data_IF_000872764370
#
_entry.id   IF_000872764370
#
_cell.length_a   1.000
_cell.length_b   1.000
_cell.length_c   1.000
_cell.angle_alpha   90.00
_cell.angle_beta   90.00
_cell.angle_gamma   90.00
#
_symmetry.space_group_name_H-M   'P 1'
#
loop_
_entity.id
_entity.type
_entity.pdbx_description
1 polymer ?
#
# COMPACT_ATOMS: atom_id res chain seq x y z
N UNK A 1 43.56 -24.05 -66.16
CA UNK A 1 43.86 -24.09 -65.11
C UNK A 1 42.33 -24.02 -64.16
N UNK A 2 41.66 -25.13 -64.59
CA UNK A 2 41.55 -25.95 -63.45
C UNK A 2 41.18 -25.71 -61.91
N UNK A 3 40.38 -26.63 -61.09
CA UNK A 3 39.15 -27.31 -61.38
C UNK A 3 37.96 -26.84 -60.84
N UNK A 4 37.02 -28.09 -60.89
CA UNK A 4 35.74 -28.16 -60.56
C UNK A 4 35.63 -28.33 -58.65
N UNK A 5 35.08 -28.31 -57.89
CA UNK A 5 33.81 -29.24 -57.08
C UNK A 5 33.07 -29.03 -56.87
N UNK A 6 31.72 -30.10 -57.24
CA UNK A 6 30.62 -29.71 -56.68
C UNK A 6 30.40 -31.60 -56.55
N UNK A 7 29.95 -32.15 -54.98
CA UNK A 7 28.84 -32.45 -55.70
C UNK A 7 27.01 -32.86 -54.52
N UNK A 8 26.33 -31.81 -55.06
CA UNK A 8 25.25 -33.39 -55.23
C UNK A 8 24.58 -34.10 -53.90
N UNK A 9 24.06 -33.76 -53.33
CA UNK A 9 22.68 -35.42 -53.50
C UNK A 9 20.97 -34.56 -52.56
N UNK A 10 20.42 -35.19 -53.52
CA UNK A 10 19.14 -35.39 -53.07
C UNK A 10 18.01 -34.21 -52.47
N UNK A 11 17.16 -34.05 -52.85
CA UNK A 11 15.82 -34.42 -53.34
C UNK A 11 14.84 -34.69 -52.73
N UNK A 12 14.03 -33.74 -52.00
CA UNK A 12 12.43 -34.61 -52.53
C UNK A 12 11.84 -34.84 -51.08
N UNK A 13 10.86 -34.38 -51.32
CA UNK A 13 8.82 -34.66 -50.72
C UNK A 13 9.16 -34.95 -48.83
N UNK A 14 7.96 -33.84 -48.59
CA UNK A 14 7.10 -34.22 -47.56
C UNK A 14 6.68 -32.91 -47.02
N UNK A 15 5.40 -32.69 -47.58
CA UNK A 15 3.82 -32.62 -47.20
C UNK A 15 3.45 -31.72 -46.29
N UNK A 16 2.20 -31.01 -47.18
CA UNK A 16 1.56 -30.00 -46.47
C UNK A 16 0.78 -30.55 -45.08
N UNK A 17 1.59 -30.39 -44.00
CA UNK A 17 0.72 -30.54 -42.22
C UNK A 17 -0.58 -29.00 -42.82
N UNK A 18 -1.37 -29.38 -43.23
CA UNK A 18 -2.62 -28.33 -43.06
C UNK A 18 -3.00 -28.57 -41.14
N UNK A 19 -2.26 -27.81 -40.55
CA UNK A 19 -2.17 -27.55 -39.20
C UNK A 19 -3.26 -26.74 -38.73
N UNK A 20 -4.51 -27.42 -38.55
CA UNK A 20 -5.88 -26.76 -38.35
C UNK A 20 -5.33 -25.82 -36.60
N UNK A 21 -5.25 -24.65 -36.88
CA UNK A 21 -5.20 -23.69 -36.02
C UNK A 21 -6.30 -24.02 -35.17
N UNK A 22 -6.37 -25.30 -34.06
CA UNK A 22 -7.06 -25.03 -32.63
C UNK A 22 -7.24 -23.65 -32.53
N UNK A 23 -8.44 -22.63 -32.52
CA UNK A 23 -8.31 -22.00 -31.88
C UNK A 23 -8.69 -22.07 -30.33
N UNK A 24 -7.73 -21.82 -29.51
CA UNK A 24 -7.17 -22.25 -28.10
C UNK A 24 -8.25 -20.55 -27.64
N UNK A 25 -9.25 -20.83 -26.33
CA UNK A 25 -9.92 -19.58 -26.38
C UNK A 25 -8.64 -19.42 -25.26
N UNK A 26 -8.41 -17.91 -25.20
CA UNK A 26 -8.02 -17.14 -24.60
C UNK A 26 -8.62 -16.49 -23.20
N UNK A 27 -8.57 -17.33 -21.96
CA UNK A 27 -8.52 -17.04 -20.52
C UNK A 27 -8.64 -15.44 -20.82
N UNK A 28 -10.10 -15.00 -20.51
CA UNK A 28 -10.28 -13.57 -20.23
C UNK A 28 -9.50 -12.78 -19.07
N UNK A 29 -8.21 -12.43 -19.59
CA UNK A 29 -7.38 -11.88 -18.43
C UNK A 29 -7.55 -10.88 -17.67
N UNK A 30 -7.67 -10.59 -16.71
CA UNK A 30 -8.29 -9.43 -16.14
C UNK A 30 -7.42 -7.82 -15.80
N UNK A 31 -8.02 -7.21 -16.67
CA UNK A 31 -7.42 -5.77 -16.72
C UNK A 31 -7.12 -4.81 -15.09
N UNK A 32 -6.72 -4.27 -15.40
CA UNK A 32 -7.12 -3.60 -14.59
C UNK A 32 -6.62 -1.97 -15.15
N UNK A 33 -7.40 -0.92 -14.44
CA UNK A 33 -7.51 0.67 -14.55
C UNK A 33 -7.01 1.47 -13.23
N UNK A 34 -6.11 1.75 -13.37
CA UNK A 34 -5.38 2.33 -11.89
C UNK A 34 -5.89 4.16 -12.17
N UNK A 35 -6.40 4.44 -11.10
CA UNK A 35 -6.20 6.18 -11.02
C UNK A 35 -5.62 6.42 -9.96
N UNK A 36 -4.60 7.42 -9.96
CA UNK A 36 -4.21 8.29 -8.19
C UNK A 36 -5.00 9.76 -8.38
N UNK A 37 -5.11 10.28 -6.80
CA UNK A 37 -5.54 11.83 -7.04
C UNK A 37 -4.92 12.27 -5.17
N UNK A 38 -3.59 12.77 -5.63
CA UNK A 38 -3.04 12.88 -4.14
C UNK A 38 -2.32 11.79 -3.80
N UNK A 39 -3.03 11.51 -2.47
CA UNK A 39 -2.88 10.76 -1.47
C UNK A 39 -3.49 9.55 -1.58
N UNK A 40 -4.70 9.22 -2.84
CA UNK A 40 -5.70 8.11 -2.88
C UNK A 40 -5.37 7.27 -4.08
N UNK A 41 -5.17 6.20 -3.88
CA UNK A 41 -5.18 5.39 -5.27
C UNK A 41 -6.36 4.61 -4.87
N UNK A 42 -7.07 4.65 -6.93
CA UNK A 42 -8.26 3.69 -6.97
C UNK A 42 -7.98 2.61 -7.88
N UNK A 43 -7.96 1.17 -7.89
CA UNK A 43 -7.59 0.52 -8.83
C UNK A 43 -8.96 -0.40 -9.41
N UNK A 44 -9.41 -0.33 -10.30
CA UNK A 44 -10.31 -1.67 -10.86
C UNK A 44 -9.56 -2.41 -11.22
N UNK A 45 -10.54 -3.31 -11.09
CA UNK A 45 -9.77 -5.27 -12.08
C UNK A 45 -11.41 -5.68 -12.86
N UNK A 46 -11.27 -5.43 -13.85
CA UNK A 46 -12.28 -6.39 -14.46
C UNK A 46 -12.23 -7.38 -15.38
N UNK A 47 -13.01 -8.52 -15.85
CA UNK A 47 -12.82 -8.81 -17.44
C UNK A 47 -13.97 -8.65 -18.56
N UNK A 48 -13.01 -8.59 -19.33
CA UNK A 48 -13.44 -7.97 -20.55
C UNK A 48 -14.23 -9.37 -21.10
N UNK A 49 -15.40 -9.60 -21.39
CA UNK A 49 -16.01 -10.60 -22.00
C UNK A 49 -16.40 -10.82 -23.52
N UNK A 50 -16.81 -9.07 -23.71
CA UNK A 50 -17.29 -9.00 -25.32
C UNK A 50 -17.03 -7.53 -25.51
N UNK A 51 -17.62 -7.15 -26.78
CA UNK A 51 -17.40 -5.55 -26.51
C UNK A 51 -18.54 -4.94 -25.93
N UNK A 52 -17.93 -4.07 -24.70
CA UNK A 52 -18.66 -3.29 -23.68
C UNK A 52 -19.60 -4.04 -23.02
N UNK A 53 -19.40 -5.11 -22.48
CA UNK A 53 -19.50 -6.50 -21.68
C UNK A 53 -18.51 -6.51 -20.69
N UNK A 54 -18.62 -6.34 -19.28
CA UNK A 54 -17.46 -6.14 -18.47
C UNK A 54 -17.97 -7.24 -17.41
N UNK A 55 -16.93 -8.21 -17.03
CA UNK A 55 -17.71 -9.10 -15.92
C UNK A 55 -16.13 -9.30 -14.14
N UNK A 56 -16.94 -9.41 -13.27
CA UNK A 56 -16.16 -9.50 -12.46
C UNK A 56 -16.16 -8.01 -11.86
N UNK A 57 -16.44 -7.25 -12.02
CA UNK A 57 -15.62 -5.89 -11.28
C UNK A 57 -15.36 -5.55 -10.09
N UNK A 58 -14.57 -5.18 -9.56
CA UNK A 58 -13.57 -5.34 -8.34
C UNK A 58 -13.38 -3.83 -8.22
N UNK A 59 -13.41 -2.89 -7.21
CA UNK A 59 -12.68 -1.74 -6.97
C UNK A 59 -11.99 -1.56 -5.49
N UNK A 60 -10.65 -1.28 -5.76
CA UNK A 60 -9.91 -1.65 -4.53
C UNK A 60 -9.56 -0.23 -4.01
N UNK A 61 -9.86 0.71 -3.02
CA UNK A 61 -9.26 2.36 -2.73
C UNK A 61 -8.29 2.08 -1.90
N UNK A 62 -7.13 2.71 -2.15
CA UNK A 62 -5.40 2.72 -1.12
C UNK A 62 -5.31 4.03 -0.76
N UNK A 63 -5.42 4.64 0.48
CA UNK A 63 -5.40 5.95 0.86
C UNK A 63 -3.81 6.00 1.79
N UNK A 64 -2.69 6.79 1.36
CA UNK A 64 -1.96 6.97 1.98
C UNK A 64 -1.58 8.23 2.96
N UNK A 65 -2.27 7.77 4.27
CA UNK A 65 -2.20 9.09 4.88
C UNK A 65 -3.48 9.90 5.06
N UNK A 66 -3.31 11.16 5.87
CA UNK A 66 -4.67 12.06 5.99
C UNK A 66 -4.69 13.37 4.89
N UNK A 67 -6.21 13.29 4.60
CA UNK A 67 -6.25 14.39 3.51
C UNK A 67 -5.77 15.86 3.84
N UNK A 68 -5.42 16.22 5.36
CA UNK A 68 -5.44 17.27 5.89
C UNK A 68 -3.88 17.46 6.76
N UNK A 69 -2.92 17.76 5.76
CA UNK A 69 -1.33 16.88 6.77
C UNK A 69 -1.38 18.13 7.52
N UNK A 70 -1.58 19.70 6.98
CA UNK A 70 -1.18 20.80 7.89
C UNK A 70 -2.26 20.94 9.13
N UNK A 71 -2.94 20.50 8.78
CA UNK A 71 -4.15 20.55 9.65
C UNK A 71 -3.38 19.28 11.29
N UNK A 72 -3.84 18.59 10.95
CA UNK A 72 -2.83 17.51 11.99
C UNK A 72 -1.62 17.50 12.69
N UNK A 73 -0.68 18.43 11.41
CA UNK A 73 1.07 18.58 11.90
C UNK A 73 0.81 19.79 13.12
N UNK A 74 -0.60 20.97 13.31
CA UNK A 74 -0.81 21.54 14.12
C UNK A 74 -1.11 20.74 15.07
N UNK A 75 -2.01 20.16 14.97
CA UNK A 75 -2.71 19.98 16.10
C UNK A 75 -2.07 18.85 17.08
N UNK A 76 -1.03 18.12 16.36
CA UNK A 76 0.11 16.91 17.12
C UNK A 76 1.06 17.77 17.77
N UNK A 77 1.59 19.06 17.08
CA UNK A 77 1.98 20.39 18.01
C UNK A 77 1.49 20.74 19.16
N UNK A 78 0.20 20.80 18.82
CA UNK A 78 -0.36 21.59 20.20
C UNK A 78 -0.93 20.39 21.52
N UNK A 79 -1.16 19.25 20.85
CA UNK A 79 -1.05 18.49 21.89
C UNK A 79 0.41 18.03 22.49
N UNK A 80 1.30 17.98 21.86
CA UNK A 80 2.85 18.00 22.41
C UNK A 80 2.97 18.88 23.60
N UNK A 81 2.67 20.42 23.01
CA UNK A 81 3.08 21.78 23.77
C UNK A 81 2.11 21.49 25.09
N UNK A 82 0.70 21.04 25.07
CA UNK A 82 -0.33 21.02 26.69
C UNK A 82 0.41 19.80 27.21
N UNK A 83 0.93 18.59 26.41
CA UNK A 83 1.91 18.15 27.36
C UNK A 83 2.40 18.25 28.15
N UNK A 84 3.18 18.94 27.59
CA UNK A 84 4.78 19.53 28.00
C UNK A 84 4.41 20.58 29.48
N UNK A 85 3.30 21.09 29.40
CA UNK A 85 3.16 22.23 30.11
C UNK A 85 1.80 22.09 31.55
N UNK A 86 1.12 20.90 31.13
CA UNK A 86 0.19 20.70 31.68
C UNK A 86 0.15 19.00 32.08
N UNK A 87 -0.06 18.47 30.72
CA UNK A 87 0.19 16.77 30.87
C UNK A 87 0.91 15.64 31.59
N UNK A 88 1.94 16.60 32.40
CA UNK A 88 3.03 15.82 33.18
C UNK A 88 2.61 15.62 34.84
N UNK A 89 1.53 16.58 34.82
CA UNK A 89 0.89 16.66 36.48
C UNK A 89 -0.51 16.17 36.49
N UNK A 90 -1.13 15.40 35.68
CA UNK A 90 -2.82 14.79 35.37
C UNK A 90 -2.55 13.41 34.59
N UNK A 91 -2.85 12.15 35.46
CA UNK A 91 -3.66 10.97 35.11
C UNK A 91 -3.59 10.94 33.46
N UNK A 92 -4.13 12.37 33.13
CA UNK A 92 -4.97 12.76 31.48
C UNK A 92 -3.58 12.89 30.48
N UNK A 93 -2.40 13.09 30.82
CA UNK A 93 -1.27 13.45 30.26
C UNK A 93 -1.32 11.82 29.05
N UNK A 94 -1.72 11.24 29.59
CA UNK A 94 -1.70 9.40 29.08
C UNK A 94 -2.69 9.72 27.65
N UNK A 95 -3.44 10.09 27.91
CA UNK A 95 -4.57 10.79 26.73
C UNK A 95 -4.65 11.41 25.69
N UNK A 96 -3.67 12.30 26.36
CA UNK A 96 -3.32 13.63 25.30
C UNK A 96 -1.89 13.24 24.19
N UNK A 97 -1.06 12.07 25.10
CA UNK A 97 0.07 11.16 24.20
C UNK A 97 0.08 10.66 23.42
N UNK A 98 -1.33 9.43 23.28
CA UNK A 98 -2.85 8.92 22.85
C UNK A 98 -2.65 9.57 21.62
N UNK A 99 -3.36 10.61 21.68
CA UNK A 99 -3.92 11.60 20.78
C UNK A 99 -2.98 12.18 19.80
N UNK A 100 -1.64 12.38 20.25
CA UNK A 100 -0.44 13.05 20.00
C UNK A 100 0.05 11.72 18.76
N UNK A 101 0.18 10.62 19.24
CA UNK A 101 0.82 9.68 18.29
C UNK A 101 -0.14 9.33 17.25
N UNK A 102 -1.50 9.07 17.57
CA UNK A 102 -2.48 8.87 16.16
C UNK A 102 -2.27 10.12 15.23
N UNK A 103 -2.04 11.17 15.30
CA UNK A 103 -1.75 12.11 14.64
C UNK A 103 -0.55 12.22 13.65
N UNK A 104 0.50 11.61 14.46
CA UNK A 104 1.78 11.34 13.72
C UNK A 104 1.70 10.28 13.37
N UNK A 105 1.01 9.11 13.55
CA UNK A 105 0.90 7.64 12.34
C UNK A 105 0.35 8.42 11.62
N UNK A 106 -0.79 9.15 11.37
CA UNK A 106 -1.66 9.70 10.38
C UNK A 106 -0.73 10.62 9.39
N UNK A 107 -0.14 11.05 10.12
CA UNK A 107 1.39 11.64 9.27
C UNK A 107 2.64 11.14 8.53
N UNK A 108 2.40 9.33 8.98
CA UNK A 108 3.24 8.37 8.32
C UNK A 108 4.48 8.52 9.40
N UNK A 109 4.53 9.75 10.73
CA UNK A 109 5.44 9.73 11.48
C UNK A 109 5.33 9.15 12.83
N UNK A 110 4.86 8.21 12.44
CA UNK A 110 4.95 7.04 14.27
C UNK A 110 5.94 6.84 14.99
N UNK A 111 7.14 6.38 14.32
CA UNK A 111 8.37 5.98 14.69
C UNK A 111 9.26 7.48 15.39
N UNK A 112 8.98 8.33 14.59
CA UNK A 112 9.64 9.84 14.92
C UNK A 112 8.54 9.98 16.70
N UNK A 113 7.12 9.86 16.58
CA UNK A 113 6.49 10.38 17.73
C UNK A 113 6.82 9.38 18.60
N UNK A 114 6.86 8.12 18.42
CA UNK A 114 7.21 7.02 19.80
C UNK A 114 9.05 7.29 20.25
N UNK A 115 9.54 7.78 19.74
CA UNK A 115 11.01 8.32 19.97
C UNK A 115 10.65 9.23 20.87
N UNK A 116 10.00 10.07 20.86
CA UNK A 116 9.77 11.73 21.26
C UNK A 116 8.94 11.46 22.78
N UNK A 117 7.71 10.51 22.87
CA UNK A 117 6.79 10.04 24.02
C UNK A 117 7.65 9.23 24.51
N UNK A 118 8.62 8.47 24.12
CA UNK A 118 9.81 7.23 25.20
C UNK A 118 10.97 8.33 26.03
N UNK A 119 11.11 9.66 25.28
CA UNK A 119 11.85 10.64 25.91
C UNK A 119 11.11 11.19 27.25
N UNK A 120 10.35 11.75 26.69
CA UNK A 120 9.71 12.72 27.55
C UNK A 120 8.29 12.03 28.89
N UNK A 121 7.92 10.51 28.91
CA UNK A 121 6.80 9.77 29.23
C UNK A 121 7.44 9.50 30.18
N UNK A 122 7.94 10.15 31.85
CA UNK A 122 8.72 9.40 32.82
C UNK A 122 7.69 8.69 34.19
N UNK A 123 6.63 8.33 33.81
CA UNK A 123 6.10 7.61 34.76
C UNK A 123 6.10 6.24 35.12
N UNK A 124 6.19 5.49 36.49
CA UNK A 124 6.50 4.38 36.89
C UNK A 124 5.71 3.20 36.10
N UNK A 125 4.86 3.63 35.33
CA UNK A 125 3.79 2.39 34.87
C UNK A 125 4.40 2.60 32.97
N UNK A 126 5.66 3.69 32.44
CA UNK A 126 5.88 3.27 31.20
C UNK A 126 5.49 2.23 30.59
N UNK A 127 6.18 0.93 31.36
CA UNK A 127 5.97 0.02 30.47
C UNK A 127 4.83 -0.05 29.89
N UNK A 128 3.71 -0.98 31.23
CA UNK A 128 2.49 -1.32 30.97
C UNK A 128 1.49 0.28 30.03
N UNK A 129 1.91 1.35 30.35
CA UNK A 129 1.24 2.38 29.34
C UNK A 129 2.02 2.34 27.41
N UNK A 130 3.24 1.93 27.60
CA UNK A 130 3.25 2.02 26.28
C UNK A 130 2.76 0.60 25.67
N UNK A 131 2.62 -0.29 26.72
CA UNK A 131 2.15 -1.79 25.78
C UNK A 131 0.46 -1.54 25.50
N UNK A 132 0.03 -0.79 26.43
CA UNK A 132 -1.47 -0.30 26.05
C UNK A 132 -1.84 0.28 25.14
N UNK A 133 -1.58 1.67 24.57
CA UNK A 133 -1.26 2.59 23.59
C UNK A 133 -0.84 1.75 22.97
N UNK A 134 0.19 1.05 22.54
CA UNK A 134 0.38 0.52 20.96
C UNK A 134 -0.92 -0.70 20.87
N UNK A 135 -1.47 -1.13 21.57
CA UNK A 135 -2.59 -2.06 21.77
C UNK A 135 -3.62 -1.21 21.30
N UNK A 136 -4.21 0.03 21.61
CA UNK A 136 -5.08 0.69 21.26
C UNK A 136 -4.79 1.47 19.62
N UNK A 137 -3.42 2.43 19.61
CA UNK A 137 -3.27 2.19 18.05
C UNK A 137 -3.37 1.06 17.05
N UNK A 138 -3.25 0.06 17.43
CA UNK A 138 -3.73 -0.98 16.45
C UNK A 138 -5.15 -1.36 16.32
N UNK A 139 -5.80 -1.81 17.92
CA UNK A 139 -6.92 -1.57 17.50
C UNK A 139 -8.00 -0.51 17.03
N UNK A 140 -7.77 0.65 16.80
CA UNK A 140 -8.13 1.59 16.37
C UNK A 140 -7.62 2.08 15.15
N UNK A 141 -6.77 0.95 14.48
CA UNK A 141 -6.25 0.97 12.97
C UNK A 141 -5.38 2.20 12.39
N UNK A 142 -4.67 2.48 13.47
CA UNK A 142 -3.57 3.71 13.42
C UNK A 142 -2.22 3.04 12.93
N UNK A 143 -2.08 2.01 14.10
CA UNK A 143 -0.95 0.68 13.22
C UNK A 143 -1.48 -0.52 12.82
N UNK A 144 -1.27 -0.46 11.26
CA UNK A 144 -1.90 -2.25 10.40
C UNK A 144 -0.58 -3.31 10.30
#
# INVERSE_FOLDING_TARGET
MNATCSPIWNSLIALWLLTVATVFPQPATAETITGQSGNVRAEISYEKAQDYQYKNVRLKIIRAGSRYPKIIKNHASELWQFYLKEGKQYEDGKGVLAAYLADKYMLGQGEDGWMQVRQAYKGRDRNSYFADLRKFLRETGYIR
#
